data_IF_247368920015
#
_entry.id   IF_247368920015
#
_cell.length_a   1.000
_cell.length_b   1.000
_cell.length_c   1.000
_cell.angle_alpha   90.00
_cell.angle_beta   90.00
_cell.angle_gamma   90.00
#
_symmetry.space_group_name_H-M   'P 1'
#
loop_
_entity.id
_entity.type
_entity.pdbx_description
1 polymer ?
#
# COMPACT_ATOMS: atom_id res chain seq x y z
N UNK A 1 20.79 -9.73 6.37
CA UNK A 1 19.99 -8.81 7.14
C UNK A 1 18.38 -9.22 6.15
N UNK A 2 17.90 -10.19 7.24
CA UNK A 2 16.07 -9.86 6.53
C UNK A 2 15.38 -8.95 7.09
N UNK A 3 15.41 -8.01 6.08
CA UNK A 3 14.75 -6.95 6.00
C UNK A 3 13.11 -7.89 5.81
N UNK A 4 12.57 -7.72 6.97
CA UNK A 4 10.73 -7.98 7.60
C UNK A 4 10.00 -6.60 6.96
N UNK A 5 10.19 -7.00 5.65
CA UNK A 5 9.48 -5.92 4.80
C UNK A 5 7.91 -6.01 5.01
N UNK A 6 7.55 -5.42 5.78
CA UNK A 6 5.94 -5.62 6.20
C UNK A 6 4.59 -5.28 5.27
N UNK A 7 4.08 -5.25 4.61
CA UNK A 7 3.49 -4.14 3.88
C UNK A 7 3.03 -3.05 4.32
N UNK A 8 2.86 -1.88 4.33
CA UNK A 8 2.45 -0.92 4.74
C UNK A 8 1.10 -0.63 4.65
N UNK A 9 0.01 -1.20 3.63
CA UNK A 9 -1.09 -1.27 3.62
C UNK A 9 -1.60 -2.27 2.33
N UNK A 10 -2.67 -3.00 2.95
CA UNK A 10 -3.25 -3.43 1.49
C UNK A 10 -4.75 -2.99 1.32
N UNK A 11 -5.34 -2.50 -0.09
CA UNK A 11 -6.42 -1.94 -0.24
C UNK A 11 -7.27 -3.11 -0.93
N UNK A 12 -8.19 -3.36 -0.66
CA UNK A 12 -8.87 -4.00 -1.08
C UNK A 12 -10.45 -4.03 -1.66
N UNK A 13 -10.85 -3.76 -3.10
CA UNK A 13 -12.32 -3.71 -3.67
C UNK A 13 -12.89 -5.11 -4.51
N UNK A 14 -13.49 -5.68 -3.09
CA UNK A 14 -14.21 -7.43 -3.30
C UNK A 14 -13.24 -8.31 -3.53
N UNK A 15 -12.59 -9.14 -4.51
CA UNK A 15 -11.80 -10.34 -4.91
C UNK A 15 -10.53 -10.11 -5.44
N UNK A 16 -10.09 -8.47 -5.65
CA UNK A 16 -9.24 -7.86 -5.76
C UNK A 16 -8.48 -6.80 -4.64
N UNK A 17 -7.10 -6.77 -4.64
CA UNK A 17 -6.08 -6.19 -3.80
C UNK A 17 -4.89 -5.73 -4.17
N UNK A 18 -4.27 -4.13 -3.36
CA UNK A 18 -3.02 -3.81 -3.93
C UNK A 18 -2.28 -3.81 -2.23
N UNK A 19 -1.49 -4.67 -2.63
CA UNK A 19 -0.62 -4.45 -1.55
C UNK A 19 0.63 -3.32 -1.62
N UNK A 20 0.49 -2.05 -0.69
CA UNK A 20 1.90 -1.64 -1.08
C UNK A 20 3.54 -1.76 -0.16
N UNK A 21 4.21 -2.03 -0.24
CA UNK A 21 5.76 -2.28 0.32
C UNK A 21 6.72 -1.21 0.12
N UNK A 22 6.94 -0.82 1.39
CA UNK A 22 8.08 0.59 1.55
C UNK A 22 9.50 -0.34 1.25
N UNK A 23 10.27 -0.05 0.76
CA UNK A 23 11.69 -0.28 0.24
C UNK A 23 12.43 0.75 0.60
N UNK A 24 14.13 0.43 0.95
CA UNK A 24 14.49 1.70 1.26
C UNK A 24 16.15 0.83 0.19
N UNK A 25 16.98 1.51 -0.95
CA UNK A 25 17.66 1.62 -1.14
C UNK A 25 18.86 1.20 -0.64
N UNK A 26 20.47 1.06 -0.78
CA UNK A 26 21.60 1.02 0.33
C UNK A 26 21.60 2.48 0.62
N UNK A 27 21.62 3.52 0.29
CA UNK A 27 21.86 4.45 0.32
C UNK A 27 20.79 5.52 0.78
N UNK A 28 19.89 4.70 1.57
CA UNK A 28 18.92 5.28 2.14
C UNK A 28 17.48 5.79 1.69
N UNK A 29 17.40 5.50 0.18
CA UNK A 29 16.07 6.41 -0.47
C UNK A 29 14.75 5.47 -0.32
N UNK A 30 13.94 5.72 0.37
CA UNK A 30 12.52 5.22 0.10
C UNK A 30 11.72 5.80 -0.69
N UNK A 31 11.78 4.09 -1.00
CA UNK A 31 10.72 3.57 -2.33
C UNK A 31 9.89 3.44 -2.20
N UNK A 32 8.55 2.95 -3.38
CA UNK A 32 7.20 1.87 -3.09
C UNK A 32 7.18 1.23 -3.94
N UNK A 33 6.78 0.14 -3.34
CA UNK A 33 6.27 -0.75 -4.69
C UNK A 33 5.01 -1.62 -4.14
N UNK A 34 4.25 -1.64 -5.29
CA UNK A 34 2.91 -1.96 -5.74
C UNK A 34 2.43 -3.64 -6.10
N UNK A 35 1.91 -4.19 -5.18
CA UNK A 35 1.59 -5.85 -5.41
C UNK A 35 -0.09 -5.85 -6.03
N UNK A 36 -0.37 -6.06 -7.21
CA UNK A 36 -1.62 -6.14 -7.50
C UNK A 36 -2.07 -7.87 -7.48
N UNK A 37 -2.95 -8.19 -6.86
CA UNK A 37 -3.88 -9.52 -6.73
C UNK A 37 -4.88 -9.62 -6.61
N UNK A 38 -5.73 -11.22 -7.49
CA UNK A 38 -7.00 -11.34 -7.00
C UNK A 38 -7.18 -12.37 -6.25
N UNK A 39 -7.94 -12.86 -5.47
CA UNK A 39 -8.40 -13.81 -4.83
C UNK A 39 -9.30 -14.52 -5.39
N UNK A 40 -8.96 -16.16 -5.07
CA UNK A 40 -9.78 -17.23 -5.88
C UNK A 40 -9.82 -18.29 -4.69
N UNK A 41 -10.53 -19.20 -4.65
CA UNK A 41 -10.64 -20.21 -4.10
C UNK A 41 -10.48 -21.47 -5.32
N UNK A 42 -9.61 -22.44 -4.68
CA UNK A 42 -9.15 -23.70 -5.53
C UNK A 42 -10.54 -24.55 -5.02
N UNK A 43 -9.61 -25.81 -6.00
CA UNK A 43 -10.45 -27.05 -6.11
C UNK A 43 -10.41 -27.91 -4.77
N UNK A 44 -9.38 -27.47 -4.09
CA UNK A 44 -9.58 -27.65 -2.32
C UNK A 44 -10.05 -26.90 -1.51
N UNK A 45 -10.96 -25.86 -1.97
CA UNK A 45 -11.60 -24.88 -0.89
C UNK A 45 -10.33 -23.81 -0.27
N UNK A 46 -9.16 -23.94 -0.85
CA UNK A 46 -8.61 -23.14 -0.24
C UNK A 46 -8.15 -21.78 -0.67
N UNK A 47 -7.90 -20.82 -0.10
CA UNK A 47 -7.85 -19.22 -0.85
C UNK A 47 -6.35 -19.09 -1.43
N UNK A 48 -6.46 -18.65 -2.44
CA UNK A 48 -5.28 -18.54 -3.33
C UNK A 48 -5.41 -17.19 -3.95
N UNK A 49 -4.30 -16.21 -4.41
CA UNK A 49 -3.98 -15.27 -5.57
C UNK A 49 -3.62 -15.70 -6.70
N UNK A 50 -3.93 -14.93 -7.36
CA UNK A 50 -3.29 -14.50 -8.63
C UNK A 50 -3.25 -13.38 -9.43
N UNK A 51 -2.12 -12.84 -10.29
CA UNK A 51 -2.09 -11.99 -10.65
C UNK A 51 -2.67 -11.59 -12.46
N UNK A 52 -3.38 -12.43 -12.84
CA UNK A 52 -4.31 -12.55 -13.97
C UNK A 52 -5.48 -12.29 -13.48
N UNK A 53 -6.36 -11.32 -13.98
CA UNK A 53 -7.24 -10.92 -14.19
C UNK A 53 -8.21 -10.81 -15.40
N UNK A 54 -10.13 -10.81 -14.68
CA UNK A 54 -10.67 -10.93 -15.70
C UNK A 54 -11.36 -9.20 -16.05
N UNK A 55 -12.27 -9.18 -17.06
CA UNK A 55 -13.16 -8.17 -17.26
C UNK A 55 -13.46 -7.54 -16.44
N UNK A 56 -14.21 -8.34 -15.36
CA UNK A 56 -14.97 -7.51 -14.21
C UNK A 56 -14.13 -7.07 -12.98
N UNK A 57 -13.06 -7.66 -12.89
CA UNK A 57 -11.95 -7.51 -11.91
C UNK A 57 -10.95 -5.86 -12.37
N UNK A 58 -10.91 -4.96 -13.70
CA UNK A 58 -10.31 -4.21 -14.32
C UNK A 58 -11.07 -2.74 -13.23
N UNK A 59 -12.43 -2.67 -13.25
CA UNK A 59 -12.79 -1.27 -12.60
C UNK A 59 -12.56 -1.33 -10.95
N UNK A 60 -12.53 -2.30 -10.26
CA UNK A 60 -12.38 -2.46 -8.79
C UNK A 60 -11.06 -2.33 -8.59
N UNK A 61 -9.66 -3.02 -9.49
CA UNK A 61 -8.73 -2.82 -9.56
C UNK A 61 -8.33 -1.35 -9.83
N UNK A 62 -9.05 -0.62 -10.95
CA UNK A 62 -8.28 0.46 -11.18
C UNK A 62 -8.76 1.44 -9.96
N UNK A 63 -9.64 1.29 -9.07
CA UNK A 63 -9.98 2.13 -7.78
C UNK A 63 -9.08 1.66 -6.80
N UNK A 64 -8.49 0.25 -6.50
CA UNK A 64 -7.58 -0.30 -5.67
C UNK A 64 -6.19 0.75 -6.15
N UNK A 65 -6.26 0.32 -7.66
CA UNK A 65 -4.64 1.29 -7.59
C UNK A 65 -4.96 2.83 -7.67
N UNK A 66 -6.09 3.44 -7.62
CA UNK A 66 -6.19 5.14 -7.66
C UNK A 66 -5.93 5.30 -5.71
N UNK A 67 -6.34 4.46 -5.27
CA UNK A 67 -6.54 4.75 -3.38
C UNK A 67 -5.18 4.59 -3.22
N UNK A 68 -4.61 3.11 -3.79
CA UNK A 68 -2.85 2.79 -3.76
C UNK A 68 -1.87 4.17 -3.74
N UNK A 69 -2.02 4.57 -5.02
CA UNK A 69 -1.34 5.99 -5.30
C UNK A 69 -1.51 7.02 -4.27
N UNK A 70 -2.62 7.16 -4.08
CA UNK A 70 -2.80 8.43 -3.26
C UNK A 70 -2.29 8.08 -1.55
N UNK A 71 -2.49 6.81 -1.22
CA UNK A 71 -1.53 6.60 0.01
C UNK A 71 -0.57 6.80 -0.23
N UNK A 72 -0.11 5.89 -0.76
CA UNK A 72 2.01 6.15 -1.02
C UNK A 72 2.63 7.59 -1.02
N UNK A 73 1.53 9.10 -1.36
CA UNK A 73 1.87 9.98 -1.30
C UNK A 73 1.64 10.43 0.24
N UNK A 74 0.80 10.12 0.57
CA UNK A 74 0.62 10.74 2.00
C UNK A 74 1.60 9.83 3.07
N UNK A 75 1.88 9.00 2.79
CA UNK A 75 2.92 8.13 3.47
C UNK A 75 4.69 8.74 3.64
N UNK A 76 4.39 10.02 2.82
CA UNK A 76 5.54 10.95 2.55
C UNK A 76 5.35 12.44 3.22
N UNK A 77 3.90 12.65 3.26
CA UNK A 77 3.58 13.94 3.72
C UNK A 77 3.14 13.90 5.42
N UNK A 78 3.14 12.77 6.09
CA UNK A 78 2.78 12.34 7.31
C UNK A 78 3.74 12.64 8.32
N UNK A 79 4.86 12.70 8.11
CA UNK A 79 6.18 13.07 8.62
C UNK A 79 6.37 14.49 8.94
N UNK A 80 6.04 15.38 7.96
CA UNK A 80 6.13 16.83 8.50
C UNK A 80 4.95 17.86 8.97
N UNK A 81 3.43 16.99 8.48
CA UNK A 81 2.02 17.75 9.38
C UNK A 81 2.22 17.29 10.80
N UNK A 82 2.99 16.01 11.53
CA UNK A 82 3.13 16.13 12.76
C UNK A 82 4.03 16.82 13.60
N UNK A 83 5.25 17.13 12.83
CA UNK A 83 6.43 18.34 13.05
C UNK A 83 5.74 19.20 13.04
N UNK A 84 4.76 20.15 12.92
CA UNK A 84 4.27 21.45 13.22
C UNK A 84 3.12 21.86 13.93
N UNK A 85 3.03 20.72 14.73
CA UNK A 85 2.03 20.91 15.75
C UNK A 85 2.15 20.95 17.52
N UNK A 86 3.42 21.30 17.45
CA UNK A 86 3.94 21.29 18.86
C UNK A 86 4.74 22.27 19.23
N UNK A 87 4.46 23.38 19.78
CA UNK A 87 5.06 24.36 20.92
C UNK A 87 4.56 25.74 20.65
N UNK A 88 3.15 26.29 21.58
CA UNK A 88 2.78 27.30 21.84
C UNK A 88 4.39 28.18 22.66
N UNK A 89 4.84 29.03 21.73
CA UNK A 89 5.77 29.83 22.78
C UNK A 89 4.92 30.77 23.53
N UNK A 90 5.26 30.46 24.65
CA UNK A 90 5.60 31.40 26.29
C UNK A 90 6.05 32.24 26.11
N UNK A 91 5.72 33.43 25.83
CA UNK A 91 6.38 34.65 25.39
C UNK A 91 5.96 35.46 26.96
N UNK A 92 7.27 36.12 27.66
CA UNK A 92 7.80 36.92 28.64
C UNK A 92 6.74 36.58 30.18
#
# INVERSE_FOLDING_TARGET
MSNNNKPLDTIRFGRVSVTIWENQTPEGKVYHSFTPARTYTDADGKPKSTASFGRSDLLSLAEALREAYSKSLTAKVVPELKAKKGKPKKEV
#
